data_IF_780983023276
#
_entry.id   IF_780983023276
#
_cell.length_a   1.000
_cell.length_b   1.000
_cell.length_c   1.000
_cell.angle_alpha   90.00
_cell.angle_beta   90.00
_cell.angle_gamma   90.00
#
_symmetry.space_group_name_H-M   'P 1'
#
loop_
_entity.id
_entity.type
_entity.pdbx_description
1 polymer ?
#
# COMPACT_ATOMS: atom_id res chain seq x y z
N UNK A 1 -17.12 57.30 -33.02
CA UNK A 1 -17.62 56.12 -33.72
C UNK A 1 -16.75 55.39 -34.38
N UNK A 2 -16.00 55.77 -35.54
CA UNK A 2 -14.67 54.92 -36.21
C UNK A 2 -13.99 54.36 -35.06
N UNK A 3 -13.34 55.77 -34.22
CA UNK A 3 -12.31 54.75 -33.11
C UNK A 3 -12.95 53.86 -32.14
N UNK A 4 -14.41 53.71 -31.64
CA UNK A 4 -14.74 52.74 -31.32
C UNK A 4 -15.06 51.38 -31.49
N UNK A 5 -15.37 51.34 -33.03
CA UNK A 5 -15.43 50.52 -33.71
C UNK A 5 -14.05 49.89 -33.96
N UNK A 6 -12.75 50.35 -34.32
CA UNK A 6 -11.39 49.91 -34.22
C UNK A 6 -11.44 49.18 -32.66
N UNK A 7 -11.69 49.61 -31.51
CA UNK A 7 -11.22 49.24 -30.64
C UNK A 7 -12.19 47.72 -30.19
N UNK A 8 -13.19 48.08 -30.56
CA UNK A 8 -14.26 46.64 -30.74
C UNK A 8 -13.65 45.65 -31.43
N UNK A 9 -12.85 45.83 -32.85
CA UNK A 9 -12.46 44.85 -33.56
C UNK A 9 -11.20 44.73 -33.29
N UNK A 10 -10.19 45.41 -32.32
CA UNK A 10 -9.08 44.53 -31.85
C UNK A 10 -9.70 44.15 -30.36
N UNK A 11 -10.37 44.14 -29.30
CA UNK A 11 -10.96 43.70 -28.58
C UNK A 11 -11.25 42.21 -29.10
N UNK A 12 -11.69 42.10 -30.28
CA UNK A 12 -12.47 40.71 -30.80
C UNK A 12 -11.57 39.76 -31.26
N UNK A 13 -10.57 40.18 -31.30
CA UNK A 13 -9.25 39.73 -32.08
C UNK A 13 -7.90 39.28 -30.71
N UNK A 14 -8.08 40.04 -30.01
CA UNK A 14 -8.00 39.12 -28.77
C UNK A 14 -8.19 38.28 -27.88
N UNK A 15 -9.69 38.49 -27.95
CA UNK A 15 -10.29 37.35 -26.94
C UNK A 15 -10.43 35.98 -28.15
N UNK A 16 -10.06 35.99 -29.30
CA UNK A 16 -9.75 35.07 -30.43
C UNK A 16 -8.51 34.47 -30.14
N UNK A 17 -7.58 35.16 -29.89
CA UNK A 17 -5.94 34.73 -29.64
C UNK A 17 -6.28 34.34 -28.58
N UNK A 18 -6.66 34.55 -27.63
CA UNK A 18 -6.79 33.87 -26.34
C UNK A 18 -7.48 32.79 -25.98
N UNK A 19 -8.51 32.22 -26.66
CA UNK A 19 -9.18 31.44 -26.70
C UNK A 19 -8.51 30.60 -27.79
N UNK A 20 -7.73 30.93 -28.55
CA UNK A 20 -6.99 29.39 -29.29
C UNK A 20 -6.02 29.47 -28.74
N UNK A 21 -5.35 30.32 -27.47
CA UNK A 21 -4.14 29.72 -26.85
C UNK A 21 -4.55 28.31 -25.76
N UNK A 22 -6.01 28.83 -24.90
CA UNK A 22 -6.33 28.16 -24.28
C UNK A 22 -6.38 26.83 -25.01
N UNK A 23 -7.53 26.43 -26.05
CA UNK A 23 -7.23 24.94 -26.93
C UNK A 23 -6.10 24.92 -26.90
N UNK A 24 -5.15 25.50 -27.52
CA UNK A 24 -3.81 24.77 -27.87
C UNK A 24 -3.44 24.34 -26.03
N UNK A 25 -3.39 24.49 -25.17
CA UNK A 25 -3.39 24.06 -24.12
C UNK A 25 -3.99 23.08 -23.38
N UNK A 26 -5.30 23.00 -23.69
CA UNK A 26 -6.06 22.51 -23.23
C UNK A 26 -5.18 20.86 -24.30
N UNK A 27 -5.34 20.64 -25.57
CA UNK A 27 -5.25 19.64 -26.22
C UNK A 27 -3.51 19.49 -26.04
N UNK A 28 -2.93 20.03 -25.54
CA UNK A 28 -1.68 19.76 -24.49
C UNK A 28 -1.76 19.09 -23.57
N UNK A 29 -3.13 19.47 -22.79
CA UNK A 29 -3.33 18.60 -21.34
C UNK A 29 -3.88 17.22 -21.56
N UNK A 30 -4.75 17.00 -22.64
CA UNK A 30 -5.35 15.79 -22.81
C UNK A 30 -4.32 15.00 -23.79
N UNK A 31 -3.57 15.43 -24.23
CA UNK A 31 -2.20 14.62 -24.94
C UNK A 31 -1.59 13.65 -23.72
N UNK A 32 -1.38 14.94 -22.79
CA UNK A 32 -0.73 14.20 -21.43
C UNK A 32 -1.33 13.13 -20.87
N UNK A 33 -2.48 13.48 -20.56
CA UNK A 33 -3.57 12.44 -19.92
C UNK A 33 -3.90 11.63 -20.15
N UNK A 34 -3.69 11.36 -21.95
CA UNK A 34 -3.81 10.25 -22.67
C UNK A 34 -2.49 8.96 -22.61
N UNK A 35 -0.89 9.82 -22.35
CA UNK A 35 -0.06 9.03 -22.17
C UNK A 35 0.09 8.37 -20.69
N UNK A 36 -0.54 9.42 -19.71
CA UNK A 36 -0.40 8.91 -18.26
C UNK A 36 -1.48 7.45 -17.96
N UNK A 37 -2.67 7.65 -19.51
CA UNK A 37 -3.51 6.61 -19.13
C UNK A 37 -3.16 5.52 -19.49
N UNK A 38 -2.19 5.41 -20.32
CA UNK A 38 -1.48 4.27 -21.48
C UNK A 38 -0.85 3.49 -19.99
N UNK A 39 0.13 4.49 -19.54
CA UNK A 39 1.28 4.08 -18.62
C UNK A 39 0.34 3.49 -17.34
N UNK A 40 -0.52 3.87 -17.03
CA UNK A 40 -1.42 3.42 -15.61
C UNK A 40 -1.75 1.97 -16.32
N UNK A 41 -2.61 1.64 -17.47
CA UNK A 41 -3.47 0.95 -18.00
C UNK A 41 -2.20 -0.38 -18.29
N UNK A 42 -0.76 -0.01 -18.45
CA UNK A 42 0.14 -1.30 -18.74
C UNK A 42 0.62 -1.65 -17.17
N UNK A 43 0.86 -0.88 -16.22
CA UNK A 43 1.22 -0.78 -15.38
C UNK A 43 0.17 -2.39 -13.93
N UNK A 44 0.87 -3.07 -13.52
CA UNK A 44 0.22 -3.80 -13.25
C UNK A 44 -0.45 -3.63 -11.79
N UNK A 45 0.15 -2.68 -10.65
CA UNK A 45 -0.87 -2.22 -9.68
C UNK A 45 -1.91 -1.11 -10.32
N UNK A 46 -1.99 -0.80 -11.42
CA UNK A 46 -2.88 0.47 -12.21
C UNK A 46 -2.65 1.78 -11.15
N UNK A 47 -1.48 1.80 -10.97
CA UNK A 47 -1.30 2.89 -10.39
C UNK A 47 0.41 3.80 -10.81
N UNK A 48 0.16 4.47 -11.26
CA UNK A 48 1.55 5.59 -11.06
C UNK A 48 1.26 7.06 -10.57
N UNK A 49 3.00 7.45 -10.20
CA UNK A 49 2.73 8.98 -9.77
C UNK A 49 4.14 9.65 -10.40
N UNK A 50 3.42 10.79 -11.00
CA UNK A 50 4.01 11.37 -12.12
C UNK A 50 5.43 12.00 -11.43
N UNK A 51 5.75 12.55 -10.13
CA UNK A 51 6.75 12.58 -9.61
C UNK A 51 8.18 11.67 -9.78
N UNK A 52 7.12 10.29 -9.26
CA UNK A 52 8.37 9.27 -8.70
C UNK A 52 7.25 8.11 -8.74
N UNK A 53 7.32 7.80 -10.33
CA UNK A 53 7.05 5.95 -10.94
C UNK A 53 6.79 5.22 -9.80
N UNK A 54 8.16 4.46 -8.87
CA UNK A 54 7.92 3.63 -8.03
C UNK A 54 7.47 4.11 -6.97
N UNK A 55 7.08 5.12 -6.61
CA UNK A 55 6.65 5.37 -5.50
C UNK A 55 4.90 4.83 -5.18
N UNK A 56 4.13 4.36 -4.21
CA UNK A 56 2.54 3.98 -4.36
C UNK A 56 1.92 4.65 -3.20
N UNK A 57 0.85 4.76 -3.95
CA UNK A 57 -0.40 5.49 -2.65
C UNK A 57 -0.66 4.37 -1.64
N UNK A 58 0.14 4.33 -0.84
CA UNK A 58 -0.02 4.01 0.57
C UNK A 58 -1.34 4.45 1.84
N UNK A 59 -1.66 3.39 2.26
CA UNK A 59 -2.32 3.61 3.89
C UNK A 59 -1.85 3.93 4.73
N UNK A 60 -1.96 5.09 5.62
CA UNK A 60 -1.33 5.34 6.93
C UNK A 60 -2.26 5.26 7.87
N UNK A 61 -1.96 5.76 9.01
CA UNK A 61 -2.52 5.29 10.17
C UNK A 61 -4.02 6.47 10.22
N UNK A 62 -4.99 6.12 10.59
CA UNK A 62 -6.49 7.21 10.62
C UNK A 62 -6.79 7.34 9.02
N UNK A 63 -6.91 6.18 8.29
CA UNK A 63 -7.56 5.73 6.83
C UNK A 63 -7.03 7.27 5.96
N UNK A 64 -5.99 7.96 6.10
CA UNK A 64 -5.21 8.83 5.10
C UNK A 64 -4.37 8.16 3.90
N UNK A 65 -4.25 8.51 3.18
CA UNK A 65 -3.60 7.95 1.84
C UNK A 65 -2.33 8.82 1.46
N UNK A 66 -1.31 8.47 1.28
CA UNK A 66 0.23 8.78 0.98
C UNK A 66 1.04 8.29 0.05
N UNK A 67 1.28 9.17 -0.91
CA UNK A 67 2.35 8.64 -1.76
C UNK A 67 3.58 8.33 -1.39
N UNK A 68 3.74 7.01 -0.98
CA UNK A 68 5.20 7.09 -0.09
C UNK A 68 5.72 5.77 -0.24
N UNK A 69 6.73 5.27 0.31
CA UNK A 69 7.51 3.93 0.19
C UNK A 69 7.64 3.59 1.79
N UNK A 70 7.65 2.37 1.43
CA UNK A 70 7.45 1.85 3.00
C UNK A 70 8.73 0.97 3.55
N UNK A 71 9.55 1.62 4.50
CA UNK A 71 10.50 1.49 5.00
C UNK A 71 10.51 0.30 6.07
N UNK A 72 10.72 -0.65 5.72
CA UNK A 72 10.99 -2.30 7.12
C UNK A 72 12.45 -2.09 7.43
N UNK A 73 12.07 -2.20 8.45
CA UNK A 73 13.25 -2.72 9.44
C UNK A 73 13.38 -3.46 10.72
N UNK A 74 14.47 -4.50 10.03
CA UNK A 74 14.55 -5.62 11.89
C UNK A 74 15.43 -4.89 12.83
N UNK A 75 15.09 -5.19 13.97
CA UNK A 75 15.87 -4.55 15.25
C UNK A 75 16.17 -6.06 16.17
N UNK A 76 17.83 -6.09 16.63
CA UNK A 76 17.53 -7.03 17.51
C UNK A 76 16.71 -6.25 19.03
N UNK A 77 16.17 -7.53 19.40
CA UNK A 77 15.99 -7.14 20.57
C UNK A 77 16.73 -7.05 21.89
N UNK A 78 17.45 -7.39 21.75
CA UNK A 78 18.88 -7.23 23.18
C UNK A 78 19.21 -6.29 23.20
N UNK A 79 19.62 -5.23 21.79
CA UNK A 79 20.54 -4.48 21.60
C UNK A 79 19.92 -3.12 21.20
N UNK A 80 18.53 -3.25 20.57
CA UNK A 80 17.81 -2.48 20.12
C UNK A 80 18.84 -1.46 18.72
N UNK A 81 19.58 -2.71 18.25
CA UNK A 81 20.46 -2.38 16.92
C UNK A 81 19.49 -2.91 15.79
N UNK A 82 19.95 -2.07 14.33
CA UNK A 82 19.20 -2.38 13.55
C UNK A 82 20.07 -3.19 12.77
N UNK A 83 19.41 -4.31 12.54
CA UNK A 83 19.83 -5.19 11.65
C UNK A 83 20.17 -5.62 10.36
N UNK A 84 19.20 -4.98 9.72
CA UNK A 84 18.51 -4.63 8.27
C UNK A 84 17.47 -3.93 8.19
N UNK A 85 17.22 -3.56 7.02
CA UNK A 85 16.44 -2.47 6.45
C UNK A 85 16.44 -2.69 5.05
N UNK A 86 14.78 -2.48 4.49
CA UNK A 86 14.58 -2.32 3.19
C UNK A 86 13.94 -1.39 2.86
N UNK A 87 13.75 -0.71 1.64
CA UNK A 87 12.37 -0.03 1.01
C UNK A 87 11.86 -0.72 0.69
N UNK A 88 10.39 -0.76 0.41
CA UNK A 88 9.83 -0.97 -0.47
C UNK A 88 8.68 -0.32 -0.64
N UNK A 89 7.88 -0.62 -1.73
CA UNK A 89 6.14 0.13 -2.14
C UNK A 89 4.99 -0.84 -2.24
N UNK A 90 5.27 -1.35 -0.92
CA UNK A 90 4.20 -2.33 -1.01
C UNK A 90 4.09 -2.28 0.37
N UNK A 91 2.73 -2.69 1.16
CA UNK A 91 2.46 -2.91 2.62
C UNK A 91 3.10 -4.18 3.24
N UNK A 92 3.03 -3.68 4.48
CA UNK A 92 3.74 -4.81 5.55
C UNK A 92 3.40 -6.57 5.11
N UNK A 93 2.21 -6.28 4.89
CA UNK A 93 1.63 -7.75 4.41
C UNK A 93 1.81 -8.50 3.56
N UNK A 94 2.84 -9.72 3.76
CA UNK A 94 3.55 -10.21 2.82
C UNK A 94 5.30 -10.42 2.68
N UNK A 95 5.33 -8.92 4.05
CA UNK A 95 6.88 -8.77 3.90
C UNK A 95 7.97 -9.83 4.76
N UNK A 96 7.02 -10.32 5.62
CA UNK A 96 7.55 -11.06 7.00
C UNK A 96 8.61 -12.05 6.78
N UNK A 97 8.61 -12.93 5.86
CA UNK A 97 9.30 -13.84 5.14
C UNK A 97 10.66 -12.82 4.66
N UNK A 98 10.57 -12.14 3.83
CA UNK A 98 11.52 -11.72 3.16
C UNK A 98 12.29 -10.84 3.84
N UNK A 99 12.15 -10.26 5.10
CA UNK A 99 12.76 -9.60 6.12
C UNK A 99 13.43 -10.49 6.46
N UNK A 100 12.80 -11.85 7.20
CA UNK A 100 13.55 -12.40 8.17
C UNK A 100 14.41 -13.24 7.26
N UNK A 101 14.31 -13.60 6.03
CA UNK A 101 15.50 -14.17 4.62
C UNK A 101 16.69 -12.88 4.91
N UNK A 102 16.30 -11.44 5.05
CA UNK A 102 17.34 -10.92 5.23
C UNK A 102 18.15 -10.67 6.48
N UNK A 103 17.58 -10.57 7.50
CA UNK A 103 17.75 -10.83 8.91
C UNK A 103 18.47 -11.71 8.94
N UNK A 104 18.80 -13.11 8.88
CA UNK A 104 19.36 -14.60 8.81
C UNK A 104 20.27 -14.17 8.03
N UNK A 105 20.35 -13.57 7.23
CA UNK A 105 21.51 -13.74 6.29
C UNK A 105 22.22 -12.30 6.79
N UNK A 106 21.79 -11.43 7.36
CA UNK A 106 22.72 -10.60 8.21
C UNK A 106 23.19 -11.26 9.32
N UNK A 107 22.91 -11.97 10.17
CA UNK A 107 23.11 -12.09 11.60
C UNK A 107 23.97 -14.12 11.05
N UNK A 108 23.82 -14.13 9.87
CA UNK A 108 24.58 -15.47 9.82
C UNK A 108 23.93 -16.72 10.71
N UNK A 109 22.77 -16.73 10.94
CA UNK A 109 21.90 -17.75 11.94
C UNK A 109 20.73 -17.85 10.88
N UNK A 110 20.31 -19.05 10.79
CA UNK A 110 18.63 -19.60 10.32
C UNK A 110 17.58 -19.27 11.74
N UNK A 111 17.89 -20.37 12.42
CA UNK A 111 17.22 -20.15 14.08
C UNK A 111 16.73 -19.10 14.81
N UNK A 112 15.96 -18.51 14.21
CA UNK A 112 15.67 -17.06 14.81
C UNK A 112 14.57 -16.78 14.88
N UNK A 113 14.25 -16.18 16.32
CA UNK A 113 12.84 -15.49 16.44
C UNK A 113 12.31 -14.15 16.27
N UNK A 114 11.02 -14.15 15.35
CA UNK A 114 10.94 -13.17 14.58
C UNK A 114 9.73 -12.51 14.81
N UNK A 115 9.45 -11.48 15.82
CA UNK A 115 8.54 -10.80 16.45
C UNK A 115 7.73 -9.48 15.15
N UNK A 116 6.70 -9.69 14.95
CA UNK A 116 5.91 -9.01 14.43
C UNK A 116 4.54 -8.53 14.51
N UNK A 117 4.41 -7.28 13.89
CA UNK A 117 2.83 -6.56 14.32
C UNK A 117 1.53 -7.34 13.93
N UNK A 118 0.47 -6.98 14.20
CA UNK A 118 -0.60 -7.73 13.26
C UNK A 118 -0.92 -7.10 11.74
N UNK A 119 -0.09 -6.43 11.50
CA UNK A 119 -0.15 -5.75 10.14
C UNK A 119 0.92 -6.67 9.07
N UNK A 120 1.82 -7.08 9.48
CA UNK A 120 2.59 -8.58 9.30
C UNK A 120 1.39 -9.63 8.79
N UNK A 121 0.46 -9.93 9.49
CA UNK A 121 -0.14 -11.27 9.52
C UNK A 121 -0.63 -11.73 8.35
N UNK A 122 0.05 -12.79 7.63
CA UNK A 122 -0.20 -13.30 6.31
C UNK A 122 -0.46 -15.13 6.80
N UNK A 123 -1.17 -15.47 6.26
CA UNK A 123 -1.06 -17.05 6.92
C UNK A 123 0.05 -17.51 5.52
N UNK A 124 0.01 -17.42 3.75
CA UNK A 124 1.42 -18.00 3.24
C UNK A 124 2.65 -17.57 3.75
N UNK A 125 2.72 -16.17 3.87
CA UNK A 125 3.73 -15.64 4.63
C UNK A 125 4.43 -16.22 5.58
N UNK A 126 3.54 -16.57 6.75
CA UNK A 126 3.93 -16.98 7.93
C UNK A 126 4.46 -18.65 7.62
N UNK A 127 3.66 -19.36 6.77
CA UNK A 127 4.37 -20.89 6.57
C UNK A 127 5.62 -20.28 6.06
N UNK A 128 5.57 -19.66 4.99
CA UNK A 128 7.08 -19.60 4.20
C UNK A 128 8.36 -18.63 5.08
N UNK A 129 7.40 -18.07 6.41
CA UNK A 129 8.69 -17.76 7.57
C UNK A 129 9.03 -19.05 8.31
N UNK A 130 8.19 -19.79 8.65
CA UNK A 130 8.44 -21.13 9.39
C UNK A 130 9.58 -22.51 8.43
N UNK A 131 9.39 -22.42 7.27
CA UNK A 131 9.77 -22.86 6.13
C UNK A 131 11.44 -22.49 6.13
N UNK A 132 11.34 -21.38 6.25
CA UNK A 132 12.69 -20.39 6.35
C UNK A 132 13.68 -21.05 7.85
N UNK A 133 12.78 -21.87 8.78
CA UNK A 133 13.71 -22.50 9.93
C UNK A 133 13.51 -21.06 10.96
N UNK A 134 12.70 -20.20 11.00
CA UNK A 134 12.29 -19.38 12.00
C UNK A 134 11.22 -19.46 12.76
N UNK A 135 11.20 -18.89 13.53
CA UNK A 135 9.83 -18.97 14.49
C UNK A 135 9.40 -17.61 14.31
N UNK A 136 8.22 -17.58 14.10
CA UNK A 136 7.10 -16.04 13.83
C UNK A 136 6.14 -16.17 15.03
N UNK A 137 6.38 -14.96 16.09
CA UNK A 137 5.39 -14.48 17.10
C UNK A 137 4.92 -13.35 16.58
N UNK A 138 3.56 -13.78 16.30
CA UNK A 138 3.17 -12.30 16.43
C UNK A 138 1.19 -12.17 16.63
N UNK A 139 0.88 -11.30 16.59
CA UNK A 139 -0.91 -11.14 16.97
C UNK A 139 -1.56 -11.77 15.70
N UNK A 140 -2.96 -12.78 16.07
CA UNK A 140 -3.70 -12.67 15.25
C UNK A 140 -4.39 -11.31 14.48
N UNK A 141 -4.64 -11.12 13.53
CA UNK A 141 -5.73 -10.08 12.64
C UNK A 141 -7.03 -10.18 13.82
N UNK A 142 -7.85 -8.79 14.49
CA UNK A 142 -9.07 -9.01 15.04
C UNK A 142 -10.03 -8.69 13.70
N UNK A 143 -10.77 -10.13 13.71
CA UNK A 143 -12.00 -9.77 12.77
C UNK A 143 -13.18 -9.25 13.29
N UNK A 144 -12.92 -8.30 14.65
CA UNK A 144 -14.34 -7.76 14.85
C UNK A 144 -15.43 -6.65 14.06
N UNK A 145 -14.82 -6.40 12.94
CA UNK A 145 -15.72 -6.05 11.47
C UNK A 145 -16.39 -7.29 11.37
N UNK A 146 -16.10 -8.30 11.43
CA UNK A 146 -17.09 -9.02 10.71
C UNK A 146 -18.41 -9.17 11.93
N UNK A 147 -18.11 -8.71 13.06
CA UNK A 147 -19.51 -9.23 13.83
C UNK A 147 -20.55 -8.35 13.64
N UNK A 148 -19.96 -7.22 13.00
CA UNK A 148 -21.10 -5.69 12.43
C UNK A 148 -21.24 -6.48 10.97
N UNK A 149 -21.38 -7.62 10.18
CA UNK A 149 -22.05 -8.42 9.59
C UNK A 149 -22.48 -9.33 9.90
N UNK A 150 -22.81 -9.20 11.29
CA UNK A 150 -23.80 -10.66 11.62
C UNK A 150 -23.09 -12.14 11.60
N UNK A 151 -21.23 -12.33 10.97
CA UNK A 151 -20.61 -12.86 11.41
C UNK A 151 -20.08 -13.64 12.43
N UNK A 152 -20.32 -14.23 12.91
CA UNK A 152 -19.92 -15.07 14.60
C UNK A 152 -18.53 -15.17 14.61
N UNK A 153 -17.84 -14.27 15.63
CA UNK A 153 -16.16 -14.45 15.75
C UNK A 153 -15.88 -15.42 16.39
N UNK A 154 -14.71 -15.54 15.96
CA UNK A 154 -14.23 -17.40 16.67
C UNK A 154 -13.79 -17.40 17.88
N UNK A 155 -14.37 -16.64 18.66
CA UNK A 155 -14.07 -16.23 20.48
C UNK A 155 -15.02 -17.40 20.17
N UNK A 156 -16.48 -17.40 19.23
CA UNK A 156 -17.51 -17.89 20.03
C UNK A 156 -17.48 -19.08 19.73
N UNK A 157 -16.06 -19.61 19.43
CA UNK A 157 -16.17 -21.21 19.08
C UNK A 157 -14.95 -21.83 19.89
N UNK A 158 -15.33 -22.75 20.77
CA UNK A 158 -14.34 -23.72 21.23
C UNK A 158 -13.60 -24.92 20.70
N UNK A 159 -12.71 -25.84 20.40
CA UNK A 159 -11.99 -26.53 19.87
C UNK A 159 -12.24 -27.64 21.19
N UNK A 160 -12.38 -28.07 20.79
CA UNK A 160 -12.73 -29.67 21.22
C UNK A 160 -11.86 -31.02 20.91
N UNK A 161 -10.60 -31.22 21.22
CA UNK A 161 -9.20 -31.72 20.58
C UNK A 161 -9.90 -33.43 20.61
N UNK A 162 -10.65 -33.62 21.65
CA UNK A 162 -11.16 -35.20 22.02
C UNK A 162 -11.83 -35.68 20.94
N UNK A 163 -12.64 -34.52 20.53
CA UNK A 163 -13.73 -34.65 19.33
C UNK A 163 -13.55 -34.52 18.22
N UNK A 164 -12.21 -33.32 18.03
CA UNK A 164 -12.05 -33.14 16.56
C UNK A 164 -13.24 -32.15 16.53
N UNK A 165 -13.98 -31.29 17.18
CA UNK A 165 -15.07 -30.30 16.83
C UNK A 165 -15.10 -29.37 17.10
N UNK A 166 -15.49 -28.04 16.50
CA UNK A 166 -15.65 -26.75 17.07
C UNK A 166 -16.89 -26.71 17.93
N UNK A 167 -17.30 -26.50 18.94
CA UNK A 167 -18.78 -25.95 20.14
C UNK A 167 -18.79 -24.41 20.05
N UNK A 168 -20.35 -24.09 19.41
CA UNK A 168 -20.62 -22.65 19.57
C UNK A 168 -20.99 -22.54 20.65
N UNK A 169 -20.87 -21.65 21.08
CA UNK A 169 -20.91 -21.06 22.37
C UNK A 169 -21.75 -19.91 22.50
N UNK A 170 -22.78 -20.21 22.13
CA UNK A 170 -24.33 -19.00 22.64
C UNK A 170 -24.11 -18.64 24.15
N UNK A 171 -23.87 -17.41 23.93
CA UNK A 171 -24.53 -16.85 25.53
C UNK A 171 -25.13 -16.34 25.27
#
# INVERSE_FOLDING_TARGET
>A
ELLDEADKEQANVTKIKATKDRLADFRSQLKKLHEIKEQVEAHPDKQISTTDPDSRLMKTQGFTRVVSYNVQSAVDTKHHLIVVHEVTNVPDRGQLASMTKLAQKALRKEDIRVLADKGYFSQPDIKDTIDLGAEPIMPKTDTSSSEKKGIFNRSLFKYDANKDIYLFLLK
#
